data_IF_706078265180
#
_entry.id   IF_706078265180
#
_cell.length_a   1.000
_cell.length_b   1.000
_cell.length_c   1.000
_cell.angle_alpha   90.00
_cell.angle_beta   90.00
_cell.angle_gamma   90.00
#
_symmetry.space_group_name_H-M   'P 1'
#
loop_
_entity.id
_entity.type
_entity.pdbx_description
1 polymer ?
#
# COMPACT_ATOMS: atom_id res chain seq x y z
N UNK A 1 -14.30 23.99 -1.40
CA UNK A 1 -14.03 23.81 0.15
C UNK A 1 -14.48 22.18 -0.12
N UNK A 2 -13.85 21.40 -0.13
CA UNK A 2 -14.44 19.57 -0.38
C UNK A 2 -15.04 19.47 1.11
N UNK A 3 -16.29 19.03 0.69
CA UNK A 3 -17.37 18.70 1.42
C UNK A 3 -17.51 17.23 1.34
N UNK A 4 -18.18 16.65 1.73
CA UNK A 4 -18.27 14.60 1.81
C UNK A 4 -18.70 14.82 0.29
N UNK A 5 -20.13 15.18 0.16
CA UNK A 5 -20.62 14.79 -0.84
C UNK A 5 -19.62 15.36 -2.31
N UNK A 6 -19.22 16.52 -2.26
CA UNK A 6 -18.53 17.00 -3.42
C UNK A 6 -16.85 15.63 -3.56
N UNK A 7 -16.61 15.22 -2.61
CA UNK A 7 -15.76 13.91 -3.07
C UNK A 7 -16.32 12.73 -3.15
N UNK A 8 -17.37 12.60 -2.80
CA UNK A 8 -18.43 11.34 -3.55
C UNK A 8 -18.77 11.57 -4.97
N UNK A 9 -19.28 13.29 -5.33
CA UNK A 9 -19.40 13.58 -6.74
C UNK A 9 -18.24 13.01 -7.28
N UNK A 10 -17.02 13.76 -7.35
CA UNK A 10 -15.50 13.52 -8.13
C UNK A 10 -15.38 12.56 -8.21
N UNK A 11 -15.33 11.29 -7.00
CA UNK A 11 -14.85 10.26 -6.93
C UNK A 11 -15.87 9.37 -8.15
N UNK A 12 -17.47 9.46 -7.74
CA UNK A 12 -18.34 8.88 -8.96
C UNK A 12 -18.10 9.71 -10.17
N UNK A 13 -17.91 10.29 -10.75
CA UNK A 13 -17.57 11.02 -12.01
C UNK A 13 -16.20 10.52 -12.88
N UNK A 14 -15.53 10.08 -11.71
CA UNK A 14 -14.13 10.01 -12.46
C UNK A 14 -13.76 8.59 -12.06
N UNK A 15 -14.09 7.78 -11.24
CA UNK A 15 -14.49 6.36 -11.05
C UNK A 15 -15.42 5.58 -11.25
N UNK A 16 -16.67 5.87 -11.80
CA UNK A 16 -18.08 5.10 -12.29
C UNK A 16 -17.63 3.72 -11.85
N UNK A 17 -16.48 3.41 -13.08
CA UNK A 17 -16.44 2.44 -13.85
C UNK A 17 -15.77 1.80 -13.27
N UNK A 18 -14.79 1.76 -11.83
CA UNK A 18 -13.80 1.37 -11.37
C UNK A 18 -14.44 0.80 -10.05
N UNK A 19 -13.69 0.02 -9.49
CA UNK A 19 -13.61 -0.76 -7.97
C UNK A 19 -12.89 0.14 -7.69
N UNK A 20 -13.00 0.83 -6.52
CA UNK A 20 -12.18 1.56 -5.73
C UNK A 20 -11.49 0.58 -4.61
N UNK A 21 -10.28 -0.04 -4.67
CA UNK A 21 -9.48 -0.56 -3.46
C UNK A 21 -8.36 -0.26 -3.00
N UNK A 22 -8.75 0.01 -1.48
CA UNK A 22 -7.77 0.75 -0.84
C UNK A 22 -6.38 -0.18 -0.40
N UNK A 23 -5.69 -0.81 -0.07
CA UNK A 23 -4.39 -1.98 0.30
C UNK A 23 -3.69 -0.51 0.95
N UNK A 24 -3.72 -1.29 2.80
CA UNK A 24 -2.39 -0.35 3.94
C UNK A 24 -2.10 -1.81 4.47
N UNK A 25 -1.06 -1.92 5.15
CA UNK A 25 -0.67 -2.42 6.40
C UNK A 25 -1.48 -2.57 7.25
N UNK A 26 -2.16 -1.08 7.62
CA UNK A 26 -2.68 -0.98 9.04
C UNK A 26 -4.28 -0.99 8.24
N UNK A 27 -5.25 -1.59 9.02
CA UNK A 27 -6.70 -1.63 9.05
C UNK A 27 -7.80 -1.01 9.68
N UNK A 28 -8.25 -0.19 9.08
CA UNK A 28 -9.62 1.50 9.92
C UNK A 28 -10.19 0.54 11.03
N UNK A 29 -10.59 -0.64 10.74
CA UNK A 29 -11.39 -1.24 12.32
C UNK A 29 -11.09 -2.59 12.82
N UNK A 30 -10.79 -2.56 13.68
CA UNK A 30 -10.01 -3.55 14.64
C UNK A 30 -11.03 -4.34 15.43
N UNK A 31 -11.29 -5.80 15.53
CA UNK A 31 -12.44 -6.48 16.64
C UNK A 31 -11.39 -7.14 17.75
N UNK A 32 -11.37 -6.56 18.77
CA UNK A 32 -10.75 -7.64 20.19
C UNK A 32 -11.54 -7.91 20.75
N UNK A 33 -11.33 -8.76 22.06
CA UNK A 33 -11.98 -9.18 23.24
C UNK A 33 -11.60 -8.05 24.36
N UNK A 34 -12.71 -7.98 24.72
CA UNK A 34 -12.82 -7.47 26.23
C UNK A 34 -13.32 -7.94 26.70
N UNK A 35 -12.88 -8.10 28.33
CA UNK A 35 -13.86 -9.57 29.20
C UNK A 35 -15.17 -10.16 28.42
N UNK A 36 -14.34 -11.31 27.69
CA UNK A 36 -15.06 -11.93 27.01
C UNK A 36 -16.22 -11.42 26.07
N UNK A 37 -16.44 -10.45 25.80
CA UNK A 37 -17.11 -9.86 24.51
C UNK A 37 -15.74 -9.42 23.28
N UNK A 38 -16.74 -9.91 22.28
CA UNK A 38 -15.95 -8.83 21.32
C UNK A 38 -16.46 -7.17 20.78
N UNK A 39 -15.56 -6.72 21.34
CA UNK A 39 -15.43 -5.26 20.92
C UNK A 39 -14.75 -4.87 19.70
N UNK A 40 -15.00 -3.55 19.26
CA UNK A 40 -14.06 -2.90 18.00
C UNK A 40 -13.76 -1.57 18.31
N UNK A 41 -12.54 -1.17 17.65
CA UNK A 41 -11.96 0.38 17.71
C UNK A 41 -11.68 0.55 16.45
N UNK A 42 -12.17 2.29 16.19
CA UNK A 42 -11.59 2.65 14.49
C UNK A 42 -10.34 2.92 15.27
N UNK A 43 -9.41 2.57 13.83
CA UNK A 43 -7.69 2.78 13.80
C UNK A 43 -7.67 4.25 14.18
N UNK A 44 -6.50 5.11 14.29
CA UNK A 44 -6.35 6.19 14.26
C UNK A 44 -5.16 7.14 14.10
N UNK A 45 -4.63 6.13 12.31
CA UNK A 45 -3.51 6.66 11.91
C UNK A 45 -4.00 7.48 10.45
N UNK A 46 -3.55 8.48 10.31
CA UNK A 46 -3.75 9.42 9.08
C UNK A 46 -4.03 9.09 8.12
N UNK A 47 -3.80 7.57 7.33
CA UNK A 47 -4.54 6.78 6.24
C UNK A 47 -5.58 6.72 6.97
N UNK A 48 -5.98 6.11 7.61
CA UNK A 48 -8.08 5.88 8.05
C UNK A 48 -8.42 7.36 8.50
N UNK A 49 -7.76 7.98 8.73
CA UNK A 49 -8.73 8.88 9.03
C UNK A 49 -9.40 9.42 7.55
N UNK A 50 -8.17 10.02 6.41
CA UNK A 50 -7.95 10.43 5.68
C UNK A 50 -9.35 9.44 4.78
N UNK A 51 -9.11 8.08 4.61
CA UNK A 51 -9.27 7.81 3.45
C UNK A 51 -10.75 6.62 3.84
N UNK A 52 -11.37 6.34 5.23
CA UNK A 52 -12.00 6.12 5.50
C UNK A 52 -13.45 6.65 5.32
N UNK A 53 -13.77 7.98 5.01
CA UNK A 53 -14.81 8.37 4.84
C UNK A 53 -15.32 8.73 2.87
N UNK A 54 -14.00 8.59 2.54
CA UNK A 54 -13.89 8.15 1.03
C UNK A 54 -14.56 6.49 0.64
N UNK A 55 -14.18 5.72 1.30
CA UNK A 55 -14.50 4.08 1.15
C UNK A 55 -15.50 4.02 1.21
N UNK A 56 -16.35 4.59 2.72
CA UNK A 56 -17.70 4.92 3.55
C UNK A 56 -19.17 5.35 2.14
N UNK A 57 -18.40 6.29 1.31
CA UNK A 57 -18.74 6.91 0.13
C UNK A 57 -18.84 5.93 -1.13
N UNK A 58 -18.25 5.23 -1.55
CA UNK A 58 -17.26 4.87 -1.99
C UNK A 58 -18.28 2.81 -2.52
N UNK A 59 -18.60 2.67 -1.12
CA UNK A 59 -18.92 1.20 -1.28
C UNK A 59 -17.70 0.19 -1.83
N UNK A 60 -16.63 0.87 -1.60
CA UNK A 60 -15.05 0.44 -2.02
C UNK A 60 -15.23 -1.04 -1.30
N UNK A 61 -13.52 -1.92 -1.66
CA UNK A 61 -12.84 -2.63 -1.01
C UNK A 61 -11.54 -2.22 -0.08
N UNK A 62 -11.38 -2.45 1.23
CA UNK A 62 -10.59 -2.28 1.92
C UNK A 62 -9.74 -3.42 2.20
N UNK A 63 -8.40 -3.09 1.90
CA UNK A 63 -7.63 -4.63 1.99
C UNK A 63 -6.29 -3.94 3.18
N UNK A 64 -6.11 -5.28 4.09
CA UNK A 64 -5.55 -4.41 5.67
C UNK A 64 -5.09 -5.97 6.37
N UNK A 65 -3.89 -6.00 6.85
CA UNK A 65 -3.34 -6.92 7.33
C UNK A 65 -4.26 -6.90 9.34
N UNK A 66 -5.30 -8.00 9.56
CA UNK A 66 -5.82 -8.35 10.09
C UNK A 66 -5.04 -8.24 11.72
N UNK A 67 -5.45 -7.59 12.57
CA UNK A 67 -3.99 -7.95 13.48
C UNK A 67 -5.18 -7.59 15.07
N UNK A 68 -6.07 -8.31 14.78
CA UNK A 68 -7.32 -8.02 15.46
C UNK A 68 -7.05 -9.23 16.62
N UNK A 69 -7.11 -9.62 17.82
CA UNK A 69 -7.18 -11.14 18.17
C UNK A 69 -8.65 -11.81 17.94
N UNK A 70 -9.90 -10.67 18.36
CA UNK A 70 -11.26 -11.29 17.81
C UNK A 70 -12.03 -10.93 16.12
N UNK A 71 -10.71 -10.51 15.37
CA UNK A 71 -11.16 -10.49 13.49
C UNK A 71 -11.27 -11.82 13.11
N UNK A 72 -10.85 -12.74 13.60
CA UNK A 72 -11.40 -14.29 12.46
C UNK A 72 -12.65 -14.40 13.12
N UNK A 73 -13.07 -14.17 13.90
CA UNK A 73 -14.55 -14.52 14.61
C UNK A 73 -15.48 -13.91 13.78
N UNK A 74 -14.96 -12.59 13.57
CA UNK A 74 -16.10 -11.57 12.54
C UNK A 74 -16.20 -11.59 10.85
N UNK A 75 -15.41 -12.11 10.21
CA UNK A 75 -14.94 -12.50 9.12
C UNK A 75 -15.84 -13.59 8.75
N UNK A 76 -15.86 -13.65 7.15
CA UNK A 76 -16.40 -14.29 6.38
C UNK A 76 -15.19 -15.57 6.14
N UNK A 77 -15.23 -17.16 5.87
CA UNK A 77 -14.36 -18.11 5.01
C UNK A 77 -13.33 -17.14 4.07
N UNK A 78 -13.69 -15.88 3.39
CA UNK A 78 -12.74 -15.36 2.65
C UNK A 78 -12.39 -14.19 3.27
N UNK A 79 -12.40 -13.97 4.84
CA UNK A 79 -11.43 -12.88 5.60
C UNK A 79 -12.22 -11.54 5.62
N UNK A 80 -13.20 -11.46 4.50
CA UNK A 80 -14.17 -10.11 4.77
C UNK A 80 -15.46 -9.81 6.25
N UNK A 81 -15.47 -8.60 5.86
CA UNK A 81 -16.36 -7.95 7.07
C UNK A 81 -16.70 -6.84 6.63
N UNK A 82 -18.07 -6.51 6.62
CA UNK A 82 -18.89 -5.29 6.25
C UNK A 82 -18.70 -4.27 7.95
N UNK A 83 -17.65 -2.96 7.15
CA UNK A 83 -17.47 -2.14 8.23
C UNK A 83 -18.08 -0.59 7.62
N UNK A 84 -18.47 0.50 8.48
CA UNK A 84 -18.28 0.22 9.95
C UNK A 84 -18.97 -0.55 10.18
N UNK A 85 -18.91 -1.12 12.24
CA UNK A 85 -19.33 -2.80 12.21
C UNK A 85 -20.93 -2.23 12.39
N UNK A 86 -21.45 -1.22 12.99
CA UNK A 86 -23.15 -0.83 13.72
C UNK A 86 -23.26 -0.28 12.36
N UNK A 87 -22.72 -0.06 11.01
CA UNK A 87 -23.55 0.28 9.92
C UNK A 87 -22.96 0.16 8.67
N UNK A 88 -22.58 -0.89 8.28
CA UNK A 88 -21.76 -1.57 6.99
C UNK A 88 -22.28 -0.84 5.87
N UNK A 89 -21.27 0.11 4.96
CA UNK A 89 -21.07 0.83 4.01
C UNK A 89 -19.78 0.49 2.81
N UNK A 90 -18.70 -0.08 3.32
CA UNK A 90 -18.08 -1.02 2.66
C UNK A 90 -17.29 -2.45 3.15
N UNK A 91 -16.62 -3.40 1.88
CA UNK A 91 -16.42 -4.20 2.53
C UNK A 91 -14.48 -4.21 3.21
N UNK A 92 -14.48 -4.36 4.74
CA UNK A 92 -13.18 -4.93 4.53
C UNK A 92 -12.05 -6.35 4.72
N UNK A 93 -11.44 -6.23 3.60
CA UNK A 93 -10.81 -7.71 3.55
C UNK A 93 -9.83 -7.78 4.03
N UNK A 94 -9.62 -9.03 5.36
CA UNK A 94 -8.53 -8.85 6.25
C UNK A 94 -7.06 -9.82 5.64
N UNK A 95 -5.89 -9.73 5.23
CA UNK A 95 -4.76 -10.95 5.23
C UNK A 95 -4.27 -11.01 6.89
N UNK A 96 -4.59 -12.32 6.88
CA UNK A 96 -3.94 -12.75 8.07
C UNK A 96 -2.67 -12.90 8.10
N UNK A 97 -1.74 -12.81 8.86
CA UNK A 97 0.00 -12.88 8.94
C UNK A 97 -0.16 -14.24 10.11
N UNK A 98 0.59 -15.11 10.24
CA UNK A 98 1.55 -15.90 10.92
C UNK A 98 2.20 -15.05 11.62
N UNK A 99 2.96 -15.35 13.28
CA UNK A 99 4.30 -14.95 13.67
C UNK A 99 5.08 -15.13 12.85
N UNK A 100 5.72 -15.65 12.06
CA UNK A 100 6.64 -15.44 11.71
C UNK A 100 6.61 -14.37 10.78
N UNK A 101 5.34 -14.15 9.98
CA UNK A 101 4.99 -13.30 9.04
C UNK A 101 5.17 -11.47 9.78
N UNK A 102 4.86 -11.59 10.89
CA UNK A 102 4.78 -10.48 11.29
C UNK A 102 6.24 -10.00 12.18
N UNK A 103 6.72 -11.10 12.45
CA UNK A 103 8.34 -11.06 13.07
C UNK A 103 9.33 -10.36 11.71
N UNK A 104 9.67 -11.35 10.56
CA UNK A 104 9.86 -11.13 9.59
C UNK A 104 9.70 -9.65 8.41
N UNK A 105 8.55 -9.89 8.27
CA UNK A 105 7.68 -8.57 7.33
C UNK A 105 8.06 -7.40 7.77
N UNK A 106 6.89 -7.65 9.38
CA UNK A 106 6.59 -5.51 9.60
C UNK A 106 7.84 -5.45 10.85
N UNK A 107 8.00 -6.04 11.42
CA UNK A 107 8.94 -6.12 12.53
C UNK A 107 10.20 -6.02 11.81
N UNK A 108 10.67 -7.08 11.18
CA UNK A 108 12.13 -7.16 10.59
C UNK A 108 12.00 -5.88 9.03
N UNK A 109 11.93 -6.85 8.09
CA UNK A 109 12.46 -5.54 6.75
C UNK A 109 11.96 -4.52 6.85
N UNK A 110 10.46 -4.00 7.34
CA UNK A 110 10.02 -2.84 6.97
C UNK A 110 10.30 -1.78 8.05
N UNK A 111 10.64 -2.30 9.15
CA UNK A 111 10.95 -1.47 10.51
C UNK A 111 12.20 -1.77 11.12
N UNK A 112 13.11 -2.98 10.67
CA UNK A 112 14.27 -2.93 10.97
C UNK A 112 15.25 -2.32 9.83
N UNK A 113 14.61 -2.31 8.28
CA UNK A 113 15.40 -2.16 7.43
C UNK A 113 15.34 -0.87 6.86
N UNK A 114 13.94 -0.43 5.95
CA UNK A 114 12.83 0.09 5.01
C UNK A 114 12.90 1.01 6.28
N UNK A 115 12.14 1.38 7.80
CA UNK A 115 12.04 2.86 7.65
C UNK A 115 13.29 3.52 8.37
N UNK A 116 14.50 2.90 9.15
CA UNK A 116 15.72 3.40 9.19
C UNK A 116 16.31 4.26 8.09
N UNK A 117 16.43 3.23 6.87
CA UNK A 117 17.15 3.48 5.85
C UNK A 117 16.45 4.68 5.37
N UNK A 118 14.99 4.74 5.40
CA UNK A 118 14.30 5.90 4.71
C UNK A 118 14.42 6.98 5.58
N UNK A 119 14.58 7.04 6.93
CA UNK A 119 14.57 8.39 7.73
C UNK A 119 15.75 8.69 8.20
N UNK A 120 16.84 8.28 7.66
CA UNK A 120 18.53 8.41 7.76
C UNK A 120 18.53 8.64 9.73
N UNK A 121 17.77 7.34 10.06
CA UNK A 121 17.64 7.51 11.64
C UNK A 121 19.15 7.19 12.13
N UNK A 122 19.20 7.45 13.11
CA UNK A 122 20.50 7.62 13.73
C UNK A 122 20.51 5.87 13.90
N UNK A 123 19.48 5.15 13.89
CA UNK A 123 19.30 3.49 14.27
C UNK A 123 20.00 3.34 12.48
N UNK A 124 20.68 2.41 12.40
CA UNK A 124 21.82 1.82 11.26
C UNK A 124 20.86 0.72 10.49
N UNK A 125 20.22 0.74 9.48
CA UNK A 125 19.55 -0.47 9.12
C UNK A 125 20.10 -1.90 8.65
N UNK A 126 19.40 -3.11 9.14
CA UNK A 126 19.45 -3.76 9.57
C UNK A 126 19.09 -4.84 8.46
N UNK A 127 19.83 -5.43 7.56
CA UNK A 127 19.43 -6.08 6.14
C UNK A 127 19.20 -7.63 6.60
N UNK A 128 18.56 -8.60 6.88
CA UNK A 128 18.20 -10.14 7.06
C UNK A 128 17.75 -10.60 5.92
N UNK A 129 18.42 -11.56 5.07
CA UNK A 129 17.68 -12.03 3.68
C UNK A 129 16.57 -12.90 4.33
N UNK A 130 16.69 -13.19 5.25
CA UNK A 130 15.31 -14.19 5.87
C UNK A 130 14.27 -13.27 5.86
N UNK A 131 14.36 -11.85 6.37
CA UNK A 131 13.06 -11.08 6.42
C UNK A 131 12.70 -10.43 5.36
N UNK A 132 13.29 -10.16 4.29
CA UNK A 132 13.63 -9.82 3.13
C UNK A 132 12.64 -10.99 2.22
N UNK A 133 12.83 -12.11 2.30
CA UNK A 133 12.01 -13.41 1.72
C UNK A 133 10.82 -13.01 2.66
N UNK A 134 10.46 -12.96 4.19
CA UNK A 134 9.21 -13.07 4.42
C UNK A 134 8.23 -11.30 4.24
N UNK A 135 8.99 -10.59 3.42
CA UNK A 135 8.68 -9.34 3.03
C UNK A 135 8.26 -9.74 1.68
N UNK A 136 8.92 -10.41 1.05
CA UNK A 136 8.22 -10.76 -0.56
C UNK A 136 7.17 -11.78 -0.53
N UNK A 137 6.96 -12.85 0.52
CA UNK A 137 5.54 -13.72 0.73
C UNK A 137 4.59 -12.68 1.09
N UNK A 138 4.73 -12.22 2.04
CA UNK A 138 3.76 -11.18 2.21
C UNK A 138 3.22 -10.59 1.53
N UNK A 139 4.13 -9.35 1.00
CA UNK A 139 3.04 -8.84 -0.24
C UNK A 139 2.89 -9.35 -1.23
N UNK A 140 2.91 -10.92 -1.80
CA UNK A 140 2.41 -11.45 -2.08
C UNK A 140 1.07 -12.62 -1.51
N UNK A 141 0.97 -12.42 -0.37
CA UNK A 141 -0.53 -12.90 0.19
C UNK A 141 -1.32 -11.60 -0.40
N UNK A 142 -0.90 -10.34 0.11
CA UNK A 142 -1.55 -8.96 -0.28
C UNK A 142 -1.75 -9.00 -1.49
N UNK A 143 -1.02 -9.22 -2.79
CA UNK A 143 -1.50 -9.37 -4.35
C UNK A 143 -2.76 -10.14 -4.72
N UNK A 144 -2.42 -11.37 -3.77
CA UNK A 144 -3.35 -12.55 -3.95
C UNK A 144 -5.04 -11.95 -3.32
N UNK A 145 -5.16 -11.72 -2.26
CA UNK A 145 -6.20 -11.39 -1.66
C UNK A 145 -6.41 -9.94 -2.51
N UNK A 146 -6.12 -9.34 -2.98
CA UNK A 146 -6.74 -8.25 -3.40
C UNK A 146 -6.75 -8.67 -5.43
N UNK A 147 -6.61 -9.68 -5.75
CA UNK A 147 -6.97 -10.16 -7.27
C UNK A 147 -7.96 -11.19 -7.28
N UNK A 148 -8.13 -11.65 -5.72
CA UNK A 148 -9.39 -12.34 -5.50
C UNK A 148 -10.70 -11.86 -5.28
N UNK A 149 -10.38 -10.11 -4.64
CA UNK A 149 -11.71 -10.12 -4.83
C UNK A 149 -12.06 -8.58 -5.80
N UNK A 150 -10.99 -8.42 -7.43
CA UNK A 150 -11.08 -7.58 -8.15
C UNK A 150 -11.71 -8.88 -9.09
N UNK A 151 -11.29 -9.65 -9.37
CA UNK A 151 -11.72 -10.75 -10.31
C UNK A 151 -11.79 -10.19 -11.46
N UNK A 152 -12.57 -10.02 -12.52
CA UNK A 152 -12.68 -9.60 -13.85
C UNK A 152 -12.50 -7.85 -13.76
N UNK A 153 -13.09 -7.08 -12.69
CA UNK A 153 -13.90 -5.61 -12.44
C UNK A 153 -12.51 -4.74 -12.40
N UNK A 154 -12.58 -3.61 -13.82
CA UNK A 154 -11.93 -2.78 -13.33
C UNK A 154 -11.34 -2.37 -12.47
N UNK A 155 -10.34 -1.93 -11.55
CA UNK A 155 -10.07 -1.35 -10.68
C UNK A 155 -9.37 -0.71 -10.66
N UNK A 156 -9.15 0.34 -9.68
CA UNK A 156 -8.38 1.21 -9.19
C UNK A 156 -8.35 1.02 -7.60
N UNK A 157 -6.27 0.79 -7.95
CA UNK A 157 -5.77 0.26 -6.45
C UNK A 157 -5.43 0.91 -6.23
N UNK A 158 -5.04 1.59 -4.83
CA UNK A 158 -4.56 2.39 -4.34
C UNK A 158 -3.57 1.99 -3.20
N UNK A 159 -2.26 2.00 -2.95
CA UNK A 159 -1.47 0.96 -2.24
C UNK A 159 -1.02 2.12 -1.02
N UNK A 160 -1.15 1.60 -0.08
CA UNK A 160 -0.58 2.76 1.14
C UNK A 160 0.74 2.14 1.83
N UNK A 161 1.66 2.92 1.03
CA UNK A 161 3.21 2.67 2.43
C UNK A 161 3.90 2.04 1.94
N UNK A 162 5.17 2.37 2.42
CA UNK A 162 6.05 1.56 2.59
C UNK A 162 6.55 0.23 2.54
N UNK A 163 5.35 -0.50 3.50
CA UNK A 163 5.18 -1.60 3.38
C UNK A 163 4.83 -2.59 2.56
N UNK A 164 4.34 -2.11 1.51
CA UNK A 164 3.73 -2.80 0.11
C UNK A 164 4.33 -2.08 -1.02
N UNK A 165 5.79 -2.00 -0.76
CA UNK A 165 6.96 -1.76 -1.96
C UNK A 165 6.87 -2.63 -3.45
N UNK A 166 6.26 -3.79 -2.99
CA UNK A 166 6.53 -4.97 -4.17
C UNK A 166 4.53 -5.28 -4.54
N UNK A 167 3.86 -5.15 -3.81
CA UNK A 167 2.35 -5.27 -4.37
C UNK A 167 2.41 -5.03 -5.68
N UNK A 168 2.91 -3.71 -6.36
CA UNK A 168 2.27 -3.53 -7.51
C UNK A 168 3.00 -4.46 -8.68
N UNK A 169 3.83 -4.49 -8.31
CA UNK A 169 4.56 -5.97 -8.96
C UNK A 169 3.46 -7.06 -9.11
N UNK A 170 3.20 -7.82 -8.54
CA UNK A 170 2.54 -8.80 -7.84
C UNK A 170 0.95 -8.66 -8.96
N UNK A 171 0.93 -7.61 -8.83
CA UNK A 171 -0.95 -7.14 -9.22
C UNK A 171 -0.71 -7.19 -10.51
N UNK A 172 0.18 -6.29 -11.18
CA UNK A 172 0.03 -6.22 -13.19
C UNK A 172 0.93 -7.47 -13.60
N UNK A 173 1.86 -8.43 -12.93
CA UNK A 173 2.49 -9.54 -13.52
C UNK A 173 1.28 -10.77 -13.44
N UNK A 174 0.16 -10.21 -12.64
CA UNK A 174 -1.04 -11.06 -12.99
C UNK A 174 -1.52 -11.59 -14.42
N UNK A 175 -1.43 -10.49 -15.26
CA UNK A 175 -1.76 -9.90 -16.49
C UNK A 175 -3.61 -9.70 -16.21
N UNK A 176 -3.96 -9.25 -15.50
CA UNK A 176 -5.31 -8.80 -15.78
C UNK A 176 -5.00 -7.48 -16.29
N UNK A 177 -5.67 -7.75 -17.21
CA UNK A 177 -6.04 -5.89 -18.16
C UNK A 177 -6.97 -5.59 -17.45
N UNK A 178 -6.68 -3.72 -17.22
CA UNK A 178 -7.84 -3.10 -16.37
C UNK A 178 -7.67 -2.67 -14.73
N UNK A 179 -6.46 -2.77 -14.48
CA UNK A 179 -5.77 -2.40 -13.21
C UNK A 179 -4.86 -1.82 -13.43
N UNK A 180 -5.51 -0.02 -13.23
CA UNK A 180 -4.96 1.19 -12.94
C UNK A 180 -4.15 1.28 -11.00
N UNK A 181 -3.22 0.68 -11.22
CA UNK A 181 -2.04 1.03 -9.52
C UNK A 181 -1.80 2.16 -9.65
N UNK A 182 -1.88 2.63 -8.17
CA UNK A 182 -1.58 3.86 -7.79
C UNK A 182 -0.58 3.44 -6.43
N UNK A 183 0.19 4.20 -5.79
CA UNK A 183 1.26 4.16 -4.26
C UNK A 183 1.04 5.30 -3.91
N UNK A 184 0.78 5.38 -2.61
CA UNK A 184 1.57 6.34 -2.01
C UNK A 184 2.63 6.20 -0.42
N UNK A 185 3.55 6.61 -0.92
CA UNK A 185 4.67 6.27 0.22
C UNK A 185 4.69 7.79 0.87
N UNK A 186 4.78 7.05 2.46
CA UNK A 186 4.10 8.55 3.62
C UNK A 186 5.03 8.74 3.97
N UNK A 187 6.69 7.82 4.26
CA UNK A 187 7.62 8.17 4.99
C UNK A 187 8.40 8.94 3.90
N UNK A 188 10.22 9.39 4.33
CA UNK A 188 10.94 10.05 3.28
C UNK A 188 11.21 9.36 2.53
N UNK A 189 11.65 9.62 1.39
CA UNK A 189 12.96 8.79 0.47
C UNK A 189 14.10 9.24 0.65
N UNK A 190 15.05 8.58 1.02
CA UNK A 190 16.34 8.71 1.31
C UNK A 190 16.61 9.25 -0.32
N UNK A 191 18.02 10.04 0.32
CA UNK A 191 19.35 10.08 -1.24
C UNK A 191 19.55 8.96 -1.64
N UNK A 192 20.28 9.12 -2.94
CA UNK A 192 20.80 7.84 -3.57
C UNK A 192 22.17 7.49 -2.46
N UNK A 193 22.94 8.19 -1.96
CA UNK A 193 23.93 7.52 -1.44
C UNK A 193 23.59 6.81 -0.06
N UNK A 194 22.18 7.15 0.54
CA UNK A 194 21.55 6.50 1.76
C UNK A 194 20.95 5.09 1.25
N UNK A 195 20.46 5.16 0.29
CA UNK A 195 19.30 4.22 -0.81
C UNK A 195 20.48 2.85 -0.82
N UNK A 196 21.58 3.21 -1.87
CA UNK A 196 22.31 2.45 -2.17
C UNK A 196 23.25 1.33 -1.43
N UNK A 197 22.90 1.62 -0.19
CA UNK A 197 23.55 0.70 1.27
C UNK A 197 22.76 -0.88 1.34
N UNK A 198 21.44 -0.52 0.78
CA UNK A 198 20.16 -1.38 0.59
C UNK A 198 20.35 -2.88 -0.12
N UNK A 199 20.41 -4.12 -0.34
CA UNK A 199 21.47 -4.82 -0.98
C UNK A 199 19.91 -5.18 -2.20
N UNK A 200 19.04 -5.26 -1.91
CA UNK A 200 17.24 -5.54 -2.47
C UNK A 200 16.76 -4.31 -3.13
N UNK A 201 17.80 -2.80 -3.25
CA UNK A 201 17.53 -2.24 -3.95
C UNK A 201 17.17 -2.02 -5.59
N UNK A 202 17.50 -3.14 -6.34
CA UNK A 202 16.77 -2.76 -7.65
C UNK A 202 15.50 -3.66 -7.11
N UNK A 203 15.17 -4.42 -6.57
CA UNK A 203 13.49 -5.22 -6.47
C UNK A 203 12.84 -4.34 -5.46
N UNK A 204 13.40 -3.34 -4.77
CA UNK A 204 12.20 -2.18 -4.14
C UNK A 204 12.25 -1.52 -5.35
N UNK A 205 12.99 -0.83 -6.00
CA UNK A 205 12.80 -0.63 -7.31
C UNK A 205 12.04 -0.48 -8.13
N UNK A 206 11.76 -1.55 -8.91
CA UNK A 206 11.43 -2.69 -9.55
C UNK A 206 9.94 -2.69 -9.31
N UNK A 207 9.81 -2.97 -8.11
CA UNK A 207 8.54 -3.24 -7.07
C UNK A 207 7.76 -2.15 -7.47
N UNK A 208 8.03 -1.19 -7.03
CA UNK A 208 7.86 0.32 -7.09
C UNK A 208 7.46 1.09 -8.57
N UNK A 209 8.03 0.45 -9.63
CA UNK A 209 8.25 1.23 -10.78
C UNK A 209 6.72 0.49 -11.54
N UNK A 210 6.36 -0.22 -11.30
CA UNK A 210 4.88 -1.33 -11.77
C UNK A 210 3.48 -0.16 -11.47
N UNK A 211 3.82 0.85 -10.89
CA UNK A 211 2.67 1.65 -10.74
C UNK A 211 2.67 2.63 -11.74
N UNK A 212 1.20 2.78 -12.22
CA UNK A 212 0.66 3.58 -12.81
C UNK A 212 1.45 4.86 -12.70
N UNK A 213 0.73 5.34 -11.25
CA UNK A 213 1.25 6.54 -10.20
C UNK A 213 1.77 6.30 -8.98
N UNK A 214 2.78 6.77 -8.58
CA UNK A 214 3.59 6.86 -7.37
C UNK A 214 3.56 8.30 -7.07
N UNK A 215 3.33 8.48 -5.28
CA UNK A 215 3.12 9.64 -4.96
C UNK A 215 4.13 9.40 -3.92
N UNK A 216 4.67 11.08 -3.89
CA UNK A 216 5.35 11.10 -2.06
C UNK A 216 4.47 12.75 -1.49
N UNK A 217 5.12 12.63 -0.63
CA UNK A 217 4.73 14.09 0.31
C UNK A 217 5.14 15.74 -0.43
N UNK A 218 6.12 15.23 -0.44
CA UNK A 218 6.93 16.70 -1.77
C UNK A 218 8.03 16.42 -2.69
N UNK A 219 8.22 17.18 -3.44
CA UNK A 219 9.18 17.13 -4.64
C UNK A 219 10.14 16.57 -4.64
N UNK A 220 11.10 17.08 -3.52
CA UNK A 220 12.23 16.62 -3.14
C UNK A 220 12.62 14.88 -3.15
N UNK A 221 11.41 14.33 -2.65
CA UNK A 221 11.61 12.82 -2.40
C UNK A 221 11.48 12.23 -3.92
N UNK A 222 10.55 13.08 -4.67
CA UNK A 222 10.28 12.37 -5.97
C UNK A 222 11.29 12.32 -6.56
N UNK A 223 12.32 13.78 -6.45
CA UNK A 223 13.86 13.86 -7.09
C UNK A 223 15.01 12.67 -6.81
N UNK A 224 14.97 12.59 -5.30
CA UNK A 224 15.67 11.42 -4.80
C UNK A 224 15.27 10.32 -5.47
N UNK A 225 13.63 9.95 -5.62
CA UNK A 225 13.20 8.66 -6.43
C UNK A 225 14.02 8.40 -7.75
N UNK A 226 13.65 9.36 -8.54
CA UNK A 226 13.93 9.25 -9.80
C UNK A 226 15.58 9.20 -9.84
N UNK A 227 16.46 9.75 -9.04
CA UNK A 227 17.86 10.02 -9.15
C UNK A 227 18.23 8.51 -8.70
N UNK A 228 17.57 7.92 -7.76
CA UNK A 228 17.72 6.45 -7.31
C UNK A 228 17.53 4.94 -8.43
N UNK A 229 16.54 5.73 -9.19
CA UNK A 229 16.26 4.73 -10.23
C UNK A 229 17.17 4.97 -11.42
N UNK A 230 17.49 5.99 -12.19
CA UNK A 230 18.71 6.69 -13.24
C UNK A 230 20.23 5.81 -13.00
N UNK A 231 20.17 5.63 -11.77
CA UNK A 231 21.77 5.23 -11.19
C UNK A 231 21.91 3.44 -11.07
N UNK A 232 20.47 2.98 -10.59
CA UNK A 232 20.08 1.62 -10.06
C UNK A 232 19.95 0.63 -11.14
N UNK A 233 18.97 1.19 -12.05
CA UNK A 233 18.03 0.62 -13.11
C UNK A 233 18.26 1.42 -14.44
N UNK A 234 18.00 0.21 -15.23
CA UNK A 234 18.20 0.51 -17.23
C UNK A 234 16.71 1.25 -17.25
N UNK A 235 16.47 2.63 -17.64
CA UNK A 235 15.00 3.26 -17.54
C UNK A 235 15.35 4.45 -18.35
N UNK A 236 14.34 4.75 -19.05
CA UNK A 236 14.34 6.26 -19.64
C UNK A 236 13.87 7.33 -18.48
N UNK A 237 14.49 8.33 -17.76
CA UNK A 237 13.73 9.11 -17.00
C UNK A 237 13.09 10.31 -17.90
N UNK A 238 12.07 10.94 -17.91
CA UNK A 238 11.56 12.02 -18.67
C UNK A 238 11.23 13.02 -17.50
N UNK A 239 12.55 14.16 -17.16
CA UNK A 239 12.06 14.97 -15.83
C UNK A 239 11.16 15.84 -16.25
N UNK A 240 10.66 16.37 -17.18
CA UNK A 240 9.41 17.47 -17.57
C UNK A 240 8.18 16.87 -17.09
N UNK A 241 8.25 15.05 -17.60
CA UNK A 241 6.50 15.03 -16.99
C UNK A 241 6.80 14.36 -15.62
N UNK A 242 7.58 14.12 -14.89
CA UNK A 242 8.30 13.57 -13.77
C UNK A 242 7.82 12.14 -14.10
N UNK A 243 8.41 11.46 -15.13
CA UNK A 243 8.18 9.95 -15.49
C UNK A 243 9.48 8.70 -15.32
N UNK A 244 9.04 7.35 -15.17
CA UNK A 244 10.25 6.45 -15.41
C UNK A 244 8.98 6.00 -16.70
N UNK A 245 9.77 5.67 -17.45
CA UNK A 245 9.79 4.66 -18.75
C UNK A 245 10.57 3.82 -19.22
N UNK A 246 10.30 2.40 -18.95
CA UNK A 246 10.45 0.68 -18.81
C UNK A 246 10.10 0.08 -19.95
N UNK A 247 10.92 -0.34 -21.13
CA UNK A 247 9.68 -1.02 -22.28
C UNK A 247 8.33 -0.10 -22.48
N UNK A 248 7.74 -0.29 -22.48
CA UNK A 248 6.13 -0.21 -22.96
C UNK A 248 5.59 0.41 -21.70
N UNK A 249 6.14 0.14 -20.45
CA UNK A 249 5.59 0.87 -19.11
C UNK A 249 5.61 2.30 -18.53
N UNK A 250 4.97 3.11 -18.25
CA UNK A 250 4.94 4.28 -17.86
C UNK A 250 4.81 4.76 -16.08
N UNK A 251 5.36 4.99 -15.27
CA UNK A 251 5.26 5.65 -13.99
C UNK A 251 5.43 6.82 -13.92
N UNK A 252 4.16 7.47 -13.36
CA UNK A 252 4.09 9.01 -13.15
C UNK A 252 4.42 8.91 -11.44
N UNK A 253 5.54 9.97 -11.31
CA UNK A 253 6.10 10.69 -10.24
C UNK A 253 5.91 11.43 -9.52
N UNK A 254 4.83 11.60 -8.51
CA UNK A 254 4.16 12.87 -7.99
C UNK A 254 4.43 13.66 -6.67
N UNK A 255 4.51 14.57 -6.44
CA UNK A 255 4.42 14.84 -5.08
C UNK A 255 3.08 15.84 -4.84
N UNK A 256 2.48 14.77 -3.82
CA UNK A 256 1.01 15.41 -2.95
C UNK A 256 1.10 15.83 -1.66
N UNK A 257 1.61 17.26 -1.37
CA UNK A 257 1.82 17.36 0.28
C UNK A 257 0.34 17.42 0.62
N UNK A 258 0.70 16.33 1.82
CA UNK A 258 -1.05 16.55 2.69
C UNK A 258 -0.85 16.56 4.15
#
# INVERSE_FOLDING_TARGET
MWTRESIQQLIRDRLSDYLLVIVSNRQPYIHSFRKGQVVFQRGAGGVITALDPVMRACSGLWVAYGNGDADPLVTDRKGRVGVPPNNPSYTLKRVFLNKEDIDGYYYGYSNQAIWPLSHMAFQRPEFYKEHWDTYVEVNKKFAQAVLEEVENKKAFIFIQDYHLALLPKFLKESEKENLIVAHFWHIPWPSHETFRICPQKQEILDGLLYNDLLGFHIRHFCDNFLEAVDREMESRIDRERYAVIRGEQETLVRAFPI
#
